data_IF_730213707351
#
_entry.id   IF_730213707351
#
_cell.length_a   1.000
_cell.length_b   1.000
_cell.length_c   1.000
_cell.angle_alpha   90.00
_cell.angle_beta   90.00
_cell.angle_gamma   90.00
#
_symmetry.space_group_name_H-M   'P 1'
#
loop_
_entity.id
_entity.type
_entity.pdbx_description
1 polymer ?
#
# COMPACT_ATOMS: atom_id res chain seq x y z
N UNK A 1 11.98 -0.86 -19.21
CA UNK A 1 11.31 -0.84 -18.79
C UNK A 1 10.66 -1.37 -17.85
N UNK A 2 10.38 -1.11 -16.82
CA UNK A 2 9.92 -2.07 -15.44
C UNK A 2 8.46 -1.64 -15.75
N UNK A 3 7.60 -3.00 -15.88
CA UNK A 3 6.22 -2.78 -16.24
C UNK A 3 5.79 -3.61 -14.47
N UNK A 4 4.38 -2.46 -14.13
CA UNK A 4 3.89 -3.04 -12.69
C UNK A 4 2.47 -3.30 -12.75
N UNK A 5 1.67 -3.68 -11.99
CA UNK A 5 0.16 -4.02 -12.00
C UNK A 5 -0.22 -3.48 -10.50
N UNK A 6 -1.07 -2.57 -10.33
CA UNK A 6 -1.88 -2.33 -9.24
C UNK A 6 -2.83 -3.15 -8.82
N UNK A 7 -3.77 -3.85 -7.86
CA UNK A 7 -4.83 -4.30 -7.81
C UNK A 7 -4.77 -3.91 -5.93
N UNK A 8 -6.75 -3.96 -6.18
CA UNK A 8 -6.95 -4.08 -4.77
C UNK A 8 -8.49 -4.25 -4.96
N UNK A 9 -8.83 -4.48 -3.97
CA UNK A 9 -10.57 -5.09 -3.39
C UNK A 9 -10.76 -6.11 -2.53
N UNK A 10 -11.78 -6.51 -2.87
CA UNK A 10 -11.86 -7.97 -1.93
C UNK A 10 -12.39 -9.05 -2.56
N UNK A 11 -11.76 -10.57 -1.30
CA UNK A 11 -12.16 -11.42 -2.29
C UNK A 11 -13.47 -11.67 -2.20
N UNK A 12 -14.37 -11.25 -1.58
CA UNK A 12 -16.03 -11.66 -1.72
C UNK A 12 -16.20 -10.48 -3.34
N UNK A 13 -15.77 -9.71 -3.32
CA UNK A 13 -16.47 -8.83 -5.10
C UNK A 13 -15.39 -8.81 -5.85
N UNK A 14 -14.44 -9.39 -5.51
CA UNK A 14 -13.54 -9.63 -6.99
C UNK A 14 -11.63 -8.10 -6.55
N UNK A 15 -11.16 -8.86 -6.88
CA UNK A 15 -9.86 -7.70 -7.22
C UNK A 15 -9.76 -7.12 -8.51
N UNK A 16 -9.90 -5.70 -8.42
CA UNK A 16 -9.30 -5.42 -9.76
C UNK A 16 -7.61 -5.17 -10.23
N UNK A 17 -7.51 -5.24 -11.05
CA UNK A 17 -6.34 -4.98 -11.52
C UNK A 17 -5.70 -4.05 -12.47
N UNK A 18 -5.01 -3.25 -12.58
CA UNK A 18 -4.72 -2.13 -13.27
C UNK A 18 -3.10 -2.70 -13.79
N UNK A 19 -2.64 -2.52 -14.91
CA UNK A 19 -1.02 -2.67 -15.10
C UNK A 19 -1.06 -1.30 -15.16
N UNK A 20 0.26 -0.72 -15.42
CA UNK A 20 1.15 0.77 -15.35
C UNK A 20 2.90 0.32 -15.54
N UNK A 21 3.13 1.09 -16.51
CA UNK A 21 4.79 1.30 -16.80
C UNK A 21 4.86 3.07 -16.60
N UNK A 22 4.27 3.91 -16.36
CA UNK A 22 4.31 5.18 -15.96
C UNK A 22 4.23 5.65 -14.47
N UNK A 23 4.92 6.88 -14.12
CA UNK A 23 4.38 7.46 -12.90
C UNK A 23 3.17 7.76 -12.92
N UNK A 24 2.44 8.39 -14.23
CA UNK A 24 1.20 8.82 -14.57
C UNK A 24 0.62 8.13 -14.32
N UNK A 25 0.44 6.55 -15.00
CA UNK A 25 -0.09 5.68 -14.75
C UNK A 25 -0.51 4.88 -13.50
N UNK A 26 0.66 5.46 -12.54
CA UNK A 26 0.89 4.75 -11.14
C UNK A 26 -0.25 5.43 -10.32
N UNK A 27 -0.21 6.82 -10.53
CA UNK A 27 -1.11 8.27 -10.17
C UNK A 27 -2.47 7.81 -10.19
N UNK A 28 -2.85 7.53 -11.42
CA UNK A 28 -4.26 6.98 -12.29
C UNK A 28 -4.77 5.69 -11.48
N UNK A 29 -3.62 4.84 -11.84
CA UNK A 29 -4.81 3.64 -10.65
C UNK A 29 -4.54 4.11 -9.08
N UNK A 30 -3.74 4.92 -8.48
CA UNK A 30 -3.86 4.73 -6.63
C UNK A 30 -4.61 6.25 -6.75
N UNK A 31 -5.14 7.13 -7.22
CA UNK A 31 -6.79 7.64 -7.55
C UNK A 31 -7.86 6.55 -7.99
N UNK A 32 -7.97 5.75 -8.60
CA UNK A 32 -8.85 5.00 -9.12
C UNK A 32 -9.22 3.81 -7.35
N UNK A 33 -8.21 3.43 -7.53
CA UNK A 33 -8.46 2.32 -6.57
C UNK A 33 -9.45 3.23 -4.65
N UNK A 34 -8.38 4.59 -4.77
CA UNK A 34 -8.94 5.57 -3.29
C UNK A 34 -10.53 5.51 -3.66
N UNK A 35 -10.05 6.01 -4.92
CA UNK A 35 -12.05 6.74 -5.04
C UNK A 35 -13.23 5.37 -5.20
N UNK A 36 -12.78 4.31 -5.48
CA UNK A 36 -13.57 2.66 -5.25
C UNK A 36 -13.53 2.80 -3.49
N UNK A 37 -12.93 2.95 -2.94
CA UNK A 37 -12.87 2.64 -1.48
C UNK A 37 -13.81 3.65 -0.70
N UNK A 38 -13.35 4.90 -1.43
CA UNK A 38 -14.53 5.90 -0.92
C UNK A 38 -16.22 5.58 -1.55
N UNK A 39 -16.32 5.51 -2.52
CA UNK A 39 -17.79 5.26 -2.80
C UNK A 39 -18.57 3.78 -2.06
N UNK A 40 -17.41 3.03 -1.93
CA UNK A 40 -17.47 1.89 -0.89
C UNK A 40 -17.99 1.70 0.67
N UNK A 41 -17.08 3.00 0.81
CA UNK A 41 -16.89 3.34 2.32
C UNK A 41 -16.55 2.19 3.18
N UNK A 42 -15.54 1.70 2.66
CA UNK A 42 -14.34 0.67 2.63
C UNK A 42 -12.67 1.13 2.27
N UNK A 43 -12.32 0.09 3.70
CA UNK A 43 -10.43 0.81 2.80
C UNK A 43 -10.25 -0.40 2.42
N UNK A 44 -9.36 -0.43 1.33
CA UNK A 44 -8.61 -1.37 0.11
C UNK A 44 -7.26 -1.18 1.17
N UNK A 45 -6.30 -3.09 0.88
CA UNK A 45 -5.21 -2.66 0.56
C UNK A 45 -5.00 -2.97 -1.14
N UNK A 46 -3.86 -2.26 -1.84
CA UNK A 46 -3.36 -2.08 -2.73
C UNK A 46 -1.78 -2.22 -2.63
N UNK A 47 -2.22 -3.77 -3.61
CA UNK A 47 -0.58 -4.75 -3.73
C UNK A 47 -0.24 -4.01 -5.24
N UNK A 48 0.77 -3.43 -5.07
CA UNK A 48 1.87 -3.09 -6.31
C UNK A 48 3.42 -4.43 -6.67
N UNK A 49 3.22 -4.67 -7.97
CA UNK A 49 3.84 -5.78 -8.04
C UNK A 49 4.78 -5.42 -9.97
N UNK A 50 5.87 -5.49 -9.41
CA UNK A 50 6.37 -5.86 -10.88
C UNK A 50 5.99 -6.88 -11.51
N UNK A 51 5.49 -6.74 -13.12
CA UNK A 51 5.46 -8.36 -14.17
C UNK A 51 6.50 -9.18 -14.69
N UNK A 52 7.45 -8.89 -14.34
CA UNK A 52 9.07 -9.40 -15.10
C UNK A 52 9.54 -9.98 -13.92
N UNK A 53 9.44 -9.82 -12.22
CA UNK A 53 9.87 -10.22 -11.30
C UNK A 53 8.93 -11.77 -11.05
N UNK A 54 9.29 -13.25 -11.83
CA UNK A 54 8.45 -14.50 -11.52
C UNK A 54 9.33 -15.01 -10.70
N UNK A 55 9.87 -14.37 -9.29
CA UNK A 55 10.85 -15.17 -8.62
C UNK A 55 9.73 -14.90 -7.28
N UNK A 56 9.76 -16.00 -5.94
CA UNK A 56 8.96 -16.30 -5.58
C UNK A 56 8.40 -15.45 -4.27
N UNK A 57 8.72 -14.26 -4.44
CA UNK A 57 8.36 -12.98 -3.64
C UNK A 57 7.50 -11.84 -4.70
N UNK A 58 6.15 -11.99 -4.09
CA UNK A 58 5.04 -11.43 -5.48
C UNK A 58 4.46 -10.19 -5.13
N UNK A 59 5.49 -9.43 -4.45
CA UNK A 59 5.14 -8.11 -4.09
C UNK A 59 6.04 -7.46 -3.42
N UNK A 60 6.09 -5.87 -4.03
CA UNK A 60 7.15 -5.26 -4.01
C UNK A 60 6.52 -3.94 -2.91
N UNK A 61 5.25 -3.65 -2.74
CA UNK A 61 4.56 -2.57 -2.01
C UNK A 61 3.52 -2.73 -1.83
N UNK A 62 2.92 -2.67 -0.56
CA UNK A 62 1.25 -3.02 -0.32
C UNK A 62 1.05 -1.59 0.29
N UNK A 63 -0.04 -0.82 -0.17
CA UNK A 63 -0.71 0.27 0.76
C UNK A 63 -2.49 0.24 0.78
N UNK A 64 -2.63 0.92 2.15
CA UNK A 64 -4.12 1.15 2.56
C UNK A 64 -4.53 2.15 1.99
N UNK A 65 -5.73 2.46 1.13
CA UNK A 65 -6.82 3.68 0.49
C UNK A 65 -7.98 3.11 1.19
N UNK A 66 -8.75 4.56 1.34
CA UNK A 66 -10.00 4.87 2.08
C UNK A 66 -10.17 5.23 3.33
N UNK A 67 -9.04 5.58 3.57
CA UNK A 67 -9.22 5.92 5.46
C UNK A 67 -8.41 7.37 5.34
N UNK A 68 -9.10 8.11 5.84
CA UNK A 68 -9.01 9.85 5.44
C UNK A 68 -7.87 10.20 6.05
N UNK A 69 -7.24 9.30 7.21
CA UNK A 69 -6.17 10.02 7.86
C UNK A 69 -4.76 9.11 8.40
N UNK A 70 -5.20 7.85 8.14
CA UNK A 70 -4.01 6.77 8.47
C UNK A 70 -3.83 5.71 7.27
N UNK A 71 -2.72 5.82 6.82
CA UNK A 71 -2.30 4.91 5.48
C UNK A 71 -0.75 4.11 6.36
N UNK A 72 -0.81 2.37 5.52
CA UNK A 72 0.40 1.67 6.14
C UNK A 72 0.74 1.64 4.46
N UNK A 73 2.34 1.91 4.96
CA UNK A 73 3.01 1.31 3.42
C UNK A 73 3.90 -0.24 4.14
N UNK A 74 3.38 -1.00 3.66
CA UNK A 74 4.78 -2.01 3.12
C UNK A 74 5.67 -1.97 2.13
N UNK A 75 6.64 -2.45 2.61
CA UNK A 75 7.88 -3.18 1.60
C UNK A 75 8.14 -4.41 1.56
N UNK A 76 7.80 -5.23 0.73
CA UNK A 76 8.32 -6.38 0.46
C UNK A 76 9.92 -6.67 0.39
N UNK A 77 10.61 -7.21 0.85
CA UNK A 77 12.19 -7.84 0.30
C UNK A 77 12.10 -9.75 0.57
N UNK A 78 13.19 -10.11 -0.04
CA UNK A 78 13.48 -11.45 0.29
C UNK A 78 13.74 -12.12 1.37
N UNK A 79 14.37 -11.14 2.06
CA UNK A 79 14.96 -11.40 3.29
C UNK A 79 12.83 -10.85 4.71
N UNK A 80 12.16 -10.71 4.01
CA UNK A 80 10.72 -10.17 4.90
C UNK A 80 10.38 -8.99 4.66
N UNK A 81 9.30 -9.02 5.46
CA UNK A 81 8.82 -7.40 4.71
C UNK A 81 9.26 -6.15 6.26
N UNK A 82 9.10 -4.96 5.81
CA UNK A 82 9.33 -3.50 6.73
C UNK A 82 8.18 -2.44 6.46
N UNK A 83 7.66 -2.00 7.70
CA UNK A 83 6.86 -0.96 7.66
C UNK A 83 7.44 0.52 7.09
N UNK A 84 7.08 1.39 6.12
CA UNK A 84 7.30 2.81 6.84
C UNK A 84 7.18 3.60 7.85
N UNK A 85 7.54 3.93 8.49
CA UNK A 85 7.46 4.43 10.02
C UNK A 85 7.52 5.76 10.03
N UNK A 86 6.13 6.43 10.26
CA UNK A 86 5.84 8.13 10.20
C UNK A 86 4.79 8.34 11.42
N UNK A 87 5.21 9.68 11.51
CA UNK A 87 4.59 9.87 12.65
C UNK A 87 3.06 10.58 12.64
N UNK A 88 2.29 10.19 13.41
CA UNK A 88 0.69 10.06 13.17
C UNK A 88 0.24 11.36 13.24
N UNK A 89 -0.71 12.02 12.32
CA UNK A 89 -1.56 13.30 13.63
C UNK A 89 -2.04 12.66 14.49
N UNK A 90 -2.50 12.77 15.50
CA UNK A 90 -3.78 12.27 16.61
C UNK A 90 -5.00 12.31 16.43
N UNK A 91 -5.39 11.83 16.24
CA UNK A 91 -7.10 10.99 16.47
C UNK A 91 -7.85 11.49 14.65
N UNK A 92 -8.67 10.53 14.44
CA UNK A 92 -9.50 11.01 13.77
C UNK A 92 -11.22 9.92 14.12
N UNK A 93 -11.87 10.29 14.24
CA UNK A 93 -13.36 10.00 14.96
C UNK A 93 -14.04 9.02 14.65
N UNK A 94 -13.71 8.66 12.49
CA UNK A 94 -14.48 7.93 11.94
C UNK A 94 -13.95 6.25 11.93
N UNK A 95 -15.19 5.68 11.94
CA UNK A 95 -15.93 4.43 11.87
C UNK A 95 -15.98 3.63 10.80
N UNK A 96 -14.73 3.65 10.36
CA UNK A 96 -14.74 2.97 8.61
C UNK A 96 -14.54 1.81 9.04
N UNK A 97 -15.36 0.65 8.30
CA UNK A 97 -15.41 -0.99 8.45
C UNK A 97 -13.99 -1.26 7.63
N UNK A 98 -13.46 -1.92 8.80
CA UNK A 98 -12.10 -2.36 8.23
C UNK A 98 -12.41 -3.87 8.15
N UNK A 99 -12.44 -4.23 6.84
CA UNK A 99 -12.71 -5.39 6.11
C UNK A 99 -11.11 -6.09 5.99
N UNK A 100 -10.23 -6.54 6.94
CA UNK A 100 -9.50 -6.80 6.70
C UNK A 100 -9.35 -8.02 5.43
N UNK A 101 -8.39 -7.67 4.56
CA UNK A 101 -8.14 -8.89 3.38
C UNK A 101 -7.25 -10.00 4.22
N UNK A 102 -8.07 -11.36 4.42
CA UNK A 102 -6.75 -12.13 4.89
C UNK A 102 -5.97 -12.66 3.98
N UNK A 103 -4.92 -12.46 4.52
CA UNK A 103 -3.49 -13.34 4.68
C UNK A 103 -2.17 -12.83 5.01
N UNK A 104 -1.89 -11.54 6.07
CA UNK A 104 -0.96 -11.06 7.05
C UNK A 104 -1.25 -11.33 8.22
N UNK A 105 -0.90 -12.23 9.26
CA UNK A 105 -1.54 -11.55 10.94
C UNK A 105 -0.25 -10.38 10.87
N UNK A 106 -0.80 -9.23 10.88
CA UNK A 106 0.14 -8.48 11.13
C UNK A 106 -0.57 -7.51 12.31
N UNK A 107 0.08 -7.74 13.87
CA UNK A 107 0.03 -6.73 14.99
C UNK A 107 0.01 -5.44 14.54
N UNK A 108 -1.09 -4.25 14.35
CA UNK A 108 -1.19 -3.05 14.15
C UNK A 108 -0.41 -2.11 15.12
N UNK A 109 0.86 -2.00 14.93
CA UNK A 109 1.69 -1.30 15.83
C UNK A 109 1.23 0.14 15.58
N UNK A 110 0.27 1.28 16.06
CA UNK A 110 0.16 2.93 15.70
C UNK A 110 1.28 3.51 15.81
N UNK A 111 2.18 2.91 15.79
CA UNK A 111 3.33 3.64 15.21
C UNK A 111 3.43 2.96 13.91
N UNK A 112 3.44 2.35 12.84
CA UNK A 112 4.16 1.89 11.43
C UNK A 112 2.83 2.53 10.06
N UNK A 113 2.16 3.56 10.80
CA UNK A 113 1.25 4.41 9.84
C UNK A 113 1.63 5.66 9.37
N UNK A 114 1.50 6.00 7.98
CA UNK A 114 1.82 7.61 7.52
C UNK A 114 1.22 8.31 7.24
N UNK A 115 1.11 9.57 7.28
CA UNK A 115 -0.17 10.26 6.55
C UNK A 115 -0.56 10.11 5.05
N UNK A 116 -1.59 9.85 4.90
CA UNK A 116 -1.97 9.65 3.26
C UNK A 116 -1.50 10.87 2.65
N UNK A 117 -1.19 11.83 3.07
CA UNK A 117 -0.65 13.15 2.10
C UNK A 117 0.69 12.76 1.66
N UNK A 118 1.57 12.05 2.63
CA UNK A 118 2.87 11.54 2.41
C UNK A 118 3.16 10.16 1.75
N UNK A 119 2.17 9.40 1.47
CA UNK A 119 1.93 8.04 1.03
C UNK A 119 2.26 7.90 -0.58
N UNK A 120 1.32 8.46 -0.90
CA UNK A 120 1.51 9.12 -2.66
C UNK A 120 2.87 9.25 -2.74
N UNK A 121 3.70 10.24 -2.28
CA UNK A 121 5.36 10.96 -2.46
C UNK A 121 5.87 9.52 -2.30
N UNK A 122 6.04 8.63 -1.27
CA UNK A 122 6.92 7.48 -0.62
C UNK A 122 6.56 6.69 -1.83
N UNK A 123 5.40 6.39 -2.27
CA UNK A 123 5.01 5.40 -3.27
C UNK A 123 5.94 5.34 -4.74
N UNK A 124 5.85 7.26 -5.45
CA UNK A 124 6.15 7.59 -6.44
C UNK A 124 7.41 7.73 -6.57
N UNK A 125 8.17 7.80 -5.43
CA UNK A 125 9.75 7.53 -5.36
C UNK A 125 10.18 6.15 -5.81
N UNK A 126 9.76 5.35 -4.96
CA UNK A 126 9.70 3.50 -5.51
C UNK A 126 9.14 3.01 -6.94
N UNK A 127 8.41 3.58 -7.37
CA UNK A 127 7.66 3.55 -8.77
C UNK A 127 9.24 3.85 -9.25
N UNK A 128 9.28 5.38 -9.38
CA UNK A 128 10.68 6.16 -10.46
C UNK A 128 11.89 4.93 -10.00
N UNK A 129 12.32 4.88 -8.98
CA UNK A 129 13.55 4.72 -8.75
C UNK A 129 13.96 3.23 -8.76
N UNK A 130 12.71 2.27 -8.16
CA UNK A 130 12.61 0.42 -8.14
C UNK A 130 13.70 1.02 -6.88
N UNK A 131 13.86 1.72 -6.00
CA UNK A 131 14.84 1.23 -4.89
C UNK A 131 13.67 1.93 -3.58
N UNK A 132 14.19 1.43 -2.36
CA UNK A 132 13.04 1.64 -0.90
C UNK A 132 13.38 3.41 -0.66
N UNK A 133 12.13 4.33 -0.44
CA UNK A 133 12.24 5.54 -0.64
C UNK A 133 13.05 5.63 0.78
N UNK A 134 14.02 7.15 0.54
CA UNK A 134 14.23 7.79 1.77
C UNK A 134 13.40 8.49 2.73
N UNK A 135 12.94 9.24 2.36
CA UNK A 135 11.89 9.99 3.16
C UNK A 135 11.22 9.21 4.42
N UNK A 136 11.18 8.04 4.64
CA UNK A 136 10.59 7.10 5.69
C UNK A 136 11.69 6.39 6.12
N UNK A 137 11.63 5.95 8.20
CA UNK A 137 11.93 5.07 8.48
C UNK A 137 11.34 4.27 7.82
N UNK A 138 12.37 2.67 7.80
CA UNK A 138 11.17 1.30 7.71
C UNK A 138 12.00 0.96 9.03
N UNK A 139 10.95 -0.10 9.52
CA UNK A 139 11.08 -0.72 10.58
C UNK A 139 10.66 -2.41 10.31
N UNK A 140 11.34 -3.53 10.45
CA UNK A 140 11.40 -4.40 10.19
C UNK A 140 10.09 -5.13 10.73
N UNK A 141 9.43 -6.48 9.80
CA UNK A 141 8.28 -6.39 10.80
C UNK A 141 8.62 -8.09 10.84
N UNK A 142 8.47 -8.48 12.48
CA UNK A 142 8.88 -9.41 12.67
C UNK A 142 6.87 -10.48 12.96
N UNK A 143 7.40 -11.39 12.76
CA UNK A 143 6.36 -12.75 12.67
C UNK A 143 6.24 -12.62 14.08
N UNK A 144 5.12 -12.39 14.77
CA UNK A 144 5.14 -13.14 16.50
C UNK A 144 4.57 -14.31 16.20
#
# INVERSE_FOLDING_TARGET
MRSYVMSWGTRAYGRVKVPFDTVEGFHCGLDLATADAEISARVFEVDIWDTQTRLDHPFMMQVLVGHATRTRILLHEEAGSRYAVGDLPTSTDAPLTYERPTGTNTAETETTTVPVSQARGILTEYVRTGEPPTQVTWAVQTED
#
